data_IF_598290096785
#
_entry.id   IF_598290096785
#
_cell.length_a   1.000
_cell.length_b   1.000
_cell.length_c   1.000
_cell.angle_alpha   90.00
_cell.angle_beta   90.00
_cell.angle_gamma   90.00
#
_symmetry.space_group_name_H-M   'P 1'
#
loop_
_entity.id
_entity.type
_entity.pdbx_description
1 polymer ?
#
# COMPACT_ATOMS: atom_id res chain seq x y z
N UNK A 1 -39.59 -13.40 41.47
CA UNK A 1 -39.85 -12.34 40.50
C UNK A 1 -38.80 -11.06 40.50
N UNK A 2 -37.93 -11.19 42.26
CA UNK A 2 -36.91 -10.39 42.04
C UNK A 2 -35.13 -10.35 41.76
N UNK A 3 -35.11 -11.39 41.26
CA UNK A 3 -34.07 -12.07 40.40
C UNK A 3 -33.91 -11.94 39.11
N UNK A 4 -34.69 -11.98 38.47
CA UNK A 4 -35.30 -11.75 37.09
C UNK A 4 -34.20 -10.17 36.19
N UNK A 5 -35.03 -9.80 37.22
CA UNK A 5 -35.18 -8.12 37.10
C UNK A 5 -33.37 -7.91 37.65
N UNK A 6 -32.01 -8.46 38.22
CA UNK A 6 -30.96 -8.00 38.30
C UNK A 6 -30.07 -8.85 37.21
N UNK A 7 -30.42 -9.52 36.85
CA UNK A 7 -29.59 -10.36 35.47
C UNK A 7 -30.19 -9.25 34.34
N UNK A 8 -31.23 -8.47 33.84
CA UNK A 8 -31.68 -7.28 32.99
C UNK A 8 -30.71 -6.39 33.12
N UNK A 9 -30.13 -6.28 34.56
CA UNK A 9 -29.46 -4.70 34.35
C UNK A 9 -28.08 -5.26 33.99
N UNK A 10 -27.90 -6.21 34.45
CA UNK A 10 -26.19 -6.42 33.97
C UNK A 10 -26.08 -7.06 32.62
N UNK A 11 -26.87 -7.44 31.94
CA UNK A 11 -26.85 -7.92 30.36
C UNK A 11 -26.77 -6.24 29.56
N UNK A 12 -27.77 -5.20 30.20
CA UNK A 12 -27.49 -3.98 29.73
C UNK A 12 -26.16 -3.14 29.86
N UNK A 13 -25.86 -3.12 31.18
CA UNK A 13 -24.61 -2.36 31.43
C UNK A 13 -23.71 -3.17 30.63
N UNK A 14 -23.40 -4.42 30.02
CA UNK A 14 -22.49 -4.98 29.24
C UNK A 14 -22.89 -4.48 27.71
N UNK A 15 -23.84 -5.01 27.37
CA UNK A 15 -23.98 -3.88 26.15
C UNK A 15 -23.75 -2.72 26.27
N UNK A 16 -23.62 -1.87 26.88
CA UNK A 16 -23.60 -0.21 26.87
C UNK A 16 -21.89 -0.27 27.11
N UNK A 17 -21.17 -1.21 27.71
CA UNK A 17 -19.39 -1.35 28.09
C UNK A 17 -18.94 -1.87 26.32
N UNK A 18 -20.11 -2.48 26.08
CA UNK A 18 -19.18 -2.90 24.57
C UNK A 18 -19.49 -1.78 23.48
N UNK A 19 -20.35 -0.90 23.45
CA UNK A 19 -20.84 -0.28 22.26
C UNK A 19 -19.81 0.88 22.44
N UNK A 20 -19.06 1.06 23.35
CA UNK A 20 -17.60 2.25 23.53
C UNK A 20 -16.31 1.84 22.74
N UNK A 21 -16.55 1.31 22.29
CA UNK A 21 -15.20 1.08 21.13
C UNK A 21 -14.99 2.07 19.96
N UNK A 22 -14.88 3.54 20.53
CA UNK A 22 -14.57 4.59 19.76
C UNK A 22 -13.82 3.80 18.40
N UNK A 23 -14.33 3.56 16.94
CA UNK A 23 -14.14 3.18 16.19
C UNK A 23 -12.69 4.58 15.69
N UNK A 24 -11.75 4.61 15.70
CA UNK A 24 -10.63 5.93 15.93
C UNK A 24 -11.50 6.62 14.48
N UNK A 25 -11.37 7.77 14.19
CA UNK A 25 -11.57 8.53 13.16
C UNK A 25 -10.67 7.95 12.21
N UNK A 26 -10.86 8.06 10.61
CA UNK A 26 -10.54 7.46 9.80
C UNK A 26 -11.11 8.15 8.31
N UNK A 27 -9.40 8.59 7.43
CA UNK A 27 -10.20 9.08 6.48
C UNK A 27 -9.55 8.03 5.27
N UNK A 28 -10.64 8.16 4.22
CA UNK A 28 -9.91 6.90 3.62
C UNK A 28 -9.98 7.46 1.39
N UNK A 29 -8.66 7.29 1.32
CA UNK A 29 -8.82 7.88 -0.18
C UNK A 29 -8.75 6.56 -0.68
N UNK A 30 -9.14 6.79 -2.09
CA UNK A 30 -9.50 5.76 -3.02
C UNK A 30 -9.16 6.98 -4.64
N UNK A 31 -8.30 6.24 -5.43
CA UNK A 31 -8.22 6.27 -6.93
C UNK A 31 -7.78 5.41 -7.96
N UNK A 32 -7.85 5.59 -8.99
CA UNK A 32 -7.46 4.88 -10.27
C UNK A 32 -6.33 4.79 -11.04
N UNK A 33 -5.28 4.33 -10.97
CA UNK A 33 -4.15 4.40 -11.57
C UNK A 33 -3.56 3.40 -12.75
N UNK A 34 -3.21 4.14 -14.01
CA UNK A 34 -2.28 3.36 -14.75
C UNK A 34 -0.86 3.06 -14.73
N UNK A 35 -1.01 1.48 -15.04
CA UNK A 35 0.34 0.95 -14.31
C UNK A 35 1.27 0.65 -15.54
N UNK A 36 2.25 1.06 -16.30
CA UNK A 36 3.37 0.02 -17.45
C UNK A 36 3.62 -0.60 -16.46
N UNK A 37 3.86 -2.44 -17.21
CA UNK A 37 4.22 -3.13 -16.94
C UNK A 37 5.62 -3.40 -17.52
N UNK A 38 6.45 -3.96 -17.13
CA UNK A 38 8.25 -4.11 -18.01
C UNK A 38 8.00 -4.77 -19.25
N UNK A 39 6.83 -5.30 -19.56
CA UNK A 39 6.69 -6.03 -20.93
C UNK A 39 6.02 -4.96 -21.93
N UNK A 40 5.52 -3.72 -20.92
CA UNK A 40 4.88 -2.11 -22.06
C UNK A 40 3.00 -2.75 -22.09
N UNK A 41 2.99 -3.60 -21.01
CA UNK A 41 1.47 -3.72 -21.32
C UNK A 41 1.01 -2.67 -20.00
N UNK A 42 -0.27 -2.22 -20.35
CA UNK A 42 -0.46 -0.81 -19.21
C UNK A 42 -1.94 -0.99 -18.63
N UNK A 43 -1.78 -2.35 -17.40
CA UNK A 43 -2.68 -2.25 -16.44
C UNK A 43 -3.48 -1.18 -15.77
N UNK A 44 -4.60 -1.08 -15.04
CA UNK A 44 -5.48 -0.26 -14.27
C UNK A 44 -5.94 -1.06 -13.14
N UNK A 45 -5.19 -0.07 -12.18
CA UNK A 45 -5.56 -0.57 -10.55
C UNK A 45 -6.36 0.47 -9.82
N UNK A 46 -6.77 -0.19 -8.45
CA UNK A 46 -7.50 0.87 -7.98
C UNK A 46 -6.29 0.90 -6.74
N UNK A 47 -6.26 1.76 -6.14
CA UNK A 47 -5.35 2.32 -4.83
C UNK A 47 -6.31 2.79 -4.09
N UNK A 48 -6.18 2.17 -2.60
CA UNK A 48 -7.20 2.29 -1.49
C UNK A 48 -6.19 2.96 -0.59
N UNK A 49 -6.48 3.85 0.34
CA UNK A 49 -5.37 4.32 1.53
C UNK A 49 -6.43 4.60 2.63
N UNK A 50 -6.05 4.01 4.07
CA UNK A 50 -6.77 4.60 5.01
C UNK A 50 -5.97 4.54 5.91
N UNK A 51 -5.75 5.92 6.58
CA UNK A 51 -5.39 6.84 7.49
C UNK A 51 -5.87 6.99 8.78
N UNK A 52 -5.24 6.88 9.47
CA UNK A 52 -6.01 7.57 11.51
C UNK A 52 -6.07 9.07 10.94
N UNK A 53 -7.23 9.52 11.63
CA UNK A 53 -7.59 10.84 11.60
C UNK A 53 -6.89 12.03 11.79
N UNK A 54 -6.50 13.05 11.68
CA UNK A 54 -5.96 14.15 12.71
C UNK A 54 -4.42 14.01 11.70
N UNK A 55 -3.76 13.19 11.14
CA UNK A 55 -2.95 13.15 10.03
C UNK A 55 -2.93 13.68 9.33
N UNK A 56 -2.15 14.90 9.65
CA UNK A 56 -1.61 15.44 7.46
C UNK A 56 -1.25 14.27 6.76
N UNK A 57 -2.29 14.11 5.96
CA UNK A 57 -2.13 12.70 4.32
C UNK A 57 -0.52 13.52 3.47
N UNK A 58 0.31 12.03 4.67
CA UNK A 58 0.43 11.11 4.66
C UNK A 58 1.50 11.23 5.32
N UNK A 59 2.33 12.43 6.28
CA UNK A 59 3.46 12.55 6.63
C UNK A 59 3.97 11.50 7.14
N UNK A 60 3.59 10.42 7.91
CA UNK A 60 4.12 9.59 8.49
C UNK A 60 3.58 8.37 8.18
N UNK A 61 4.03 6.63 8.28
CA UNK A 61 4.17 5.95 8.18
C UNK A 61 2.86 5.22 9.66
N UNK A 62 3.41 5.15 10.86
CA UNK A 62 2.44 5.12 11.95
C UNK A 62 0.88 5.56 11.84
N UNK A 63 0.86 6.62 11.22
CA UNK A 63 -0.60 6.43 10.35
C UNK A 63 -1.42 6.12 9.25
N UNK A 64 -0.63 5.50 8.31
CA UNK A 64 -1.48 4.43 7.62
C UNK A 64 -1.42 3.12 8.26
N UNK A 65 -2.54 2.61 8.26
CA UNK A 65 -3.62 1.54 9.16
C UNK A 65 -3.15 0.82 7.21
N UNK A 66 -4.23 1.13 6.00
CA UNK A 66 -4.20 0.14 4.89
C UNK A 66 -3.42 1.00 3.82
N UNK A 67 -2.77 0.03 3.11
CA UNK A 67 -2.73 0.71 1.57
C UNK A 67 -2.93 -0.61 0.93
N UNK A 68 -3.75 -0.53 -0.11
CA UNK A 68 -4.48 -1.59 -0.67
C UNK A 68 -4.24 -1.24 -2.42
N UNK A 69 -3.58 -2.10 -3.15
CA UNK A 69 -3.93 -2.39 -4.74
C UNK A 69 -4.08 -3.18 -5.22
N UNK A 70 -5.53 -2.92 -6.13
CA UNK A 70 -6.32 -4.28 -6.63
C UNK A 70 -6.03 -3.75 -8.51
N UNK A 71 -5.86 -4.77 -9.01
CA UNK A 71 -5.54 -4.81 -10.25
C UNK A 71 -7.29 -5.07 -10.83
N UNK A 72 -7.84 -3.84 -11.44
CA UNK A 72 -9.40 -3.68 -11.91
C UNK A 72 -9.12 -4.26 -13.42
N UNK A 73 -7.99 -3.71 -14.64
CA UNK A 73 -7.84 -4.38 -15.60
C UNK A 73 -6.72 -5.22 -15.75
N UNK A 74 -6.26 -6.26 -16.04
CA UNK A 74 -5.13 -6.61 -16.02
C UNK A 74 -4.83 -6.89 -18.08
N UNK A 75 -5.64 -6.80 -18.94
CA UNK A 75 -5.54 -6.73 -20.46
C UNK A 75 -5.07 -7.87 -20.31
N UNK A 76 -6.04 -8.96 -20.26
CA UNK A 76 -6.00 -10.43 -20.86
C UNK A 76 -5.08 -11.04 -19.61
N UNK A 77 -4.28 -10.83 -19.15
CA UNK A 77 -3.43 -11.28 -17.65
C UNK A 77 -4.31 -11.79 -16.54
N UNK A 78 -3.67 -12.88 -16.14
CA UNK A 78 -4.41 -13.57 -14.57
C UNK A 78 -3.99 -12.26 -13.58
N UNK A 79 -5.12 -11.45 -13.31
CA UNK A 79 -5.18 -10.85 -12.09
C UNK A 79 -4.20 -10.98 -10.60
N UNK A 80 -3.32 -10.62 -10.26
CA UNK A 80 -3.49 -10.94 -8.62
C UNK A 80 -4.23 -11.12 -7.61
N UNK A 81 -4.23 -11.44 -6.38
CA UNK A 81 -4.97 -10.70 -5.44
C UNK A 81 -4.71 -10.05 -5.00
N UNK A 82 -5.81 -8.56 -4.28
CA UNK A 82 -5.74 -7.79 -3.59
C UNK A 82 -4.38 -7.46 -2.61
N UNK A 83 -3.50 -6.63 -2.76
CA UNK A 83 -2.43 -6.21 -2.37
C UNK A 83 -2.54 -5.19 -1.03
N UNK A 84 -2.32 -5.87 0.22
CA UNK A 84 -2.73 -5.20 1.06
C UNK A 84 -1.38 -5.06 2.35
N UNK A 85 -1.13 -4.13 2.56
CA UNK A 85 0.09 -3.67 3.77
C UNK A 85 0.22 -2.20 4.22
N UNK A 86 0.70 -1.62 5.57
CA UNK A 86 1.00 -0.23 5.52
C UNK A 86 2.06 0.35 4.80
N UNK A 87 3.05 -0.76 3.97
CA UNK A 87 4.08 -0.18 3.25
C UNK A 87 3.89 0.60 2.05
N UNK A 88 4.85 1.40 1.65
CA UNK A 88 4.51 1.99 0.35
C UNK A 88 4.62 1.00 -1.20
N UNK A 89 3.79 1.23 -1.79
CA UNK A 89 3.69 0.17 -3.10
C UNK A 89 4.56 1.32 -4.02
N UNK A 90 5.86 0.48 -4.62
CA UNK A 90 6.76 1.28 -5.41
C UNK A 90 6.61 0.40 -6.71
N UNK A 91 6.72 -0.74 -6.87
CA UNK A 91 6.75 -1.73 -8.31
C UNK A 91 5.88 -2.37 -8.25
N UNK A 92 4.93 -2.87 -9.26
CA UNK A 92 4.05 -3.73 -9.26
C UNK A 92 4.28 -4.24 -10.86
N UNK A 93 4.49 -5.38 -10.86
CA UNK A 93 5.07 -6.22 -12.25
C UNK A 93 4.94 -7.97 -12.11
N UNK A 94 5.60 -8.46 -13.62
CA UNK A 94 5.68 -9.92 -12.99
C UNK A 94 7.04 -10.02 -13.44
N UNK A 95 7.35 -11.61 -12.75
CA UNK A 95 8.51 -12.45 -13.25
C UNK A 95 8.32 -12.94 -14.65
N UNK A 96 9.63 -13.55 -15.04
CA UNK A 96 9.81 -14.03 -16.43
C UNK A 96 9.04 -15.66 -16.77
N UNK A 97 8.79 -15.87 -14.92
CA UNK A 97 7.61 -16.90 -14.94
C UNK A 97 6.18 -16.58 -15.48
N UNK A 98 5.77 -14.96 -15.43
CA UNK A 98 4.35 -14.80 -14.93
C UNK A 98 3.90 -14.78 -13.71
N UNK A 99 4.86 -14.75 -12.64
CA UNK A 99 4.06 -14.71 -11.09
C UNK A 99 4.25 -12.81 -10.97
N UNK A 100 3.14 -12.24 -10.42
CA UNK A 100 3.39 -10.95 -9.88
C UNK A 100 3.88 -10.70 -8.52
N UNK A 101 4.51 -9.57 -8.88
CA UNK A 101 5.32 -9.48 -7.44
C UNK A 101 4.94 -7.54 -7.12
N UNK A 102 5.11 -7.10 -6.23
CA UNK A 102 4.88 -5.95 -5.70
C UNK A 102 6.45 -5.56 -4.73
N UNK A 103 7.18 -4.81 -5.18
CA UNK A 103 8.24 -4.07 -4.28
C UNK A 103 7.55 -2.68 -3.48
N UNK A 104 8.09 -2.56 -2.35
CA UNK A 104 7.62 -1.67 -1.15
C UNK A 104 8.60 -1.44 -0.16
N UNK A 105 8.85 0.03 -0.42
CA UNK A 105 9.32 0.58 0.61
C UNK A 105 8.98 1.78 2.08
N UNK A 106 9.63 1.93 3.06
CA UNK A 106 8.97 2.39 4.38
C UNK A 106 8.69 3.67 3.76
N UNK A 107 8.40 4.43 4.15
CA UNK A 107 8.23 5.94 4.82
C UNK A 107 8.77 6.68 5.97
N UNK A 108 9.06 4.95 7.18
CA UNK A 108 9.61 5.61 8.51
C UNK A 108 9.63 4.19 9.01
N UNK A 109 11.14 4.40 9.68
CA UNK A 109 11.82 3.28 10.23
C UNK A 109 11.46 2.03 10.95
N UNK A 110 9.76 2.40 11.57
CA UNK A 110 8.79 2.39 13.16
C UNK A 110 9.12 0.83 13.09
N UNK A 111 8.56 0.02 12.25
CA UNK A 111 8.36 -1.12 12.13
C UNK A 111 9.23 -2.14 10.81
N UNK A 112 9.91 -1.19 9.89
CA UNK A 112 10.73 -1.54 9.36
C UNK A 112 12.15 -2.06 10.01
N UNK A 113 12.72 -3.36 10.15
CA UNK A 113 13.61 -4.19 10.75
C UNK A 113 14.36 -4.34 10.02
N UNK A 114 15.41 -3.58 8.76
CA UNK A 114 16.07 -3.90 8.01
C UNK A 114 16.79 -2.21 7.65
N UNK A 115 18.13 -1.97 7.22
CA UNK A 115 18.64 -1.20 6.47
C UNK A 115 18.57 -1.22 5.40
N UNK A 116 18.09 -2.33 5.09
CA UNK A 116 17.50 -2.58 3.33
C UNK A 116 15.98 -2.04 2.97
N UNK A 117 16.51 -0.85 2.01
CA UNK A 117 15.35 0.28 1.87
C UNK A 117 14.17 -0.82 1.45
N UNK A 118 14.23 -2.08 0.98
CA UNK A 118 13.28 -2.40 -0.26
C UNK A 118 12.96 -4.29 0.46
N UNK A 119 11.19 -4.05 0.36
CA UNK A 119 11.12 -5.38 0.59
C UNK A 119 9.60 -5.79 -0.95
N UNK A 120 9.92 -7.14 -1.06
CA UNK A 120 9.41 -7.95 -2.19
C UNK A 120 8.42 -8.78 -1.78
N UNK A 121 7.24 -9.02 -2.08
CA UNK A 121 5.74 -9.62 -2.06
C UNK A 121 5.71 -10.35 -3.64
N UNK A 122 5.66 -11.70 -3.32
CA UNK A 122 5.17 -12.23 -4.54
C UNK A 122 4.14 -13.05 -4.45
N UNK A 123 2.68 -12.78 -5.68
CA UNK A 123 1.67 -13.65 -5.27
C UNK A 123 2.04 -15.29 -5.65
N UNK A 124 1.35 -15.76 -4.45
CA UNK A 124 1.53 -17.19 -4.91
C UNK A 124 0.12 -17.77 -4.11
N UNK A 125 -0.66 -18.77 -5.09
CA UNK A 125 -1.37 -19.40 -4.60
C UNK A 125 -2.80 -18.42 -3.97
N UNK A 126 -2.93 -17.07 -4.61
CA UNK A 126 -3.98 -16.32 -3.82
C UNK A 126 -3.61 -15.28 -3.00
N UNK A 127 -2.65 -15.79 -2.44
CA UNK A 127 -2.00 -14.79 -1.13
C UNK A 127 -0.15 -13.75 -1.57
N UNK A 128 -0.24 -12.56 -1.00
CA UNK A 128 1.26 -12.36 -1.09
C UNK A 128 2.21 -12.76 -0.36
N UNK A 129 3.09 -13.41 -0.55
CA UNK A 129 4.19 -13.49 0.38
C UNK A 129 5.48 -12.98 0.46
N UNK A 130 6.21 -12.61 1.55
CA UNK A 130 7.54 -11.60 1.46
C UNK A 130 8.38 -12.77 0.86
N UNK A 131 9.60 -12.30 -0.29
CA UNK A 131 10.55 -13.11 -0.16
C UNK A 131 11.68 -12.74 -0.26
N UNK A 132 12.83 -13.08 -0.23
CA UNK A 132 14.13 -12.47 -0.90
C UNK A 132 14.06 -11.77 -1.51
N UNK A 133 14.61 -10.50 -1.56
CA UNK A 133 14.52 -9.13 -2.64
C UNK A 133 15.61 -9.95 -4.20
N UNK A 134 14.67 -9.66 -4.74
CA UNK A 134 15.74 -9.46 -6.53
C UNK A 134 16.65 -8.52 -6.75
N UNK A 135 17.81 -8.98 -6.61
CA UNK A 135 18.81 -8.10 -6.63
C UNK A 135 19.31 -7.80 -8.57
N UNK A 136 18.36 -8.24 -9.29
CA UNK A 136 18.15 -8.07 -10.79
C UNK A 136 17.25 -6.63 -10.66
N UNK A 137 16.59 -6.58 -10.48
CA UNK A 137 15.47 -5.06 -9.79
C UNK A 137 16.44 -4.20 -9.53
N UNK A 138 17.21 -4.25 -9.64
CA UNK A 138 18.33 -2.84 -9.24
C UNK A 138 18.45 -1.74 -10.99
N UNK A 139 18.28 -0.99 -10.34
CA UNK A 139 17.91 0.55 -11.62
C UNK A 139 16.53 0.10 -12.25
N UNK A 140 15.58 -0.58 -11.27
CA UNK A 140 14.23 -0.70 -11.92
C UNK A 140 13.69 1.01 -11.51
N UNK A 141 12.98 1.63 -12.62
CA UNK A 141 12.31 2.64 -11.68
C UNK A 141 10.71 1.98 -11.39
N UNK A 142 9.88 2.96 -10.56
CA UNK A 142 8.62 2.55 -9.96
C UNK A 142 7.76 2.76 -11.21
N UNK A 143 6.80 2.46 -11.30
CA UNK A 143 5.70 2.24 -12.07
C UNK A 143 4.22 2.43 -11.36
N UNK A 144 4.53 2.72 -9.90
CA UNK A 144 3.22 3.30 -8.96
C UNK A 144 3.73 5.17 -8.42
N UNK A 145 2.57 5.47 -8.44
CA UNK A 145 2.57 7.08 -7.57
C UNK A 145 2.75 6.08 -6.15
N UNK A 146 4.20 7.02 -5.45
CA UNK A 146 4.49 7.00 -4.04
C UNK A 146 3.91 8.88 -3.80
N UNK A 147 3.83 9.35 -4.43
CA UNK A 147 3.27 10.86 -3.78
C UNK A 147 1.38 11.12 -3.82
N UNK A 148 1.21 10.58 -2.38
CA UNK A 148 -0.14 10.52 -2.65
C UNK A 148 -0.39 12.01 -1.98
N UNK A 149 -0.99 12.22 -2.97
CA UNK A 149 -1.75 14.24 -2.49
C UNK A 149 -3.07 13.91 -1.46
N UNK A 150 -3.20 15.03 -1.40
CA UNK A 150 -4.94 15.12 -0.56
C UNK A 150 -6.25 14.73 -1.35
N UNK A 151 -5.97 15.37 -2.54
CA UNK A 151 -6.97 15.00 -3.48
C UNK A 151 -6.46 14.53 -4.44
N UNK A 152 -6.23 13.11 -5.35
CA UNK A 152 -5.90 12.66 -6.34
C UNK A 152 -7.18 12.28 -6.98
N UNK A 153 -6.35 12.22 -8.28
CA UNK A 153 -7.33 12.23 -9.79
C UNK A 153 -8.56 11.30 -9.14
N UNK A 154 -9.40 10.80 -10.37
CA UNK A 154 -9.87 9.59 -10.32
C UNK A 154 -9.13 8.49 -10.61
N UNK A 155 -8.71 9.37 -12.01
CA UNK A 155 -8.19 8.20 -12.43
C UNK A 155 -6.34 9.04 -13.25
N UNK A 156 -5.44 8.64 -12.34
CA UNK A 156 -4.04 9.35 -12.34
C UNK A 156 -3.59 8.02 -14.29
N UNK A 157 -3.46 9.10 -14.94
CA UNK A 157 -3.14 8.01 -16.43
C UNK A 157 -1.35 8.19 -16.35
N UNK A 158 -0.89 7.57 -16.92
CA UNK A 158 0.44 7.63 -17.33
C UNK A 158 1.12 8.49 -17.73
N UNK A 159 0.71 9.64 -18.75
CA UNK A 159 0.94 10.97 -19.07
C UNK A 159 0.52 11.84 -18.23
N UNK A 160 0.23 11.55 -17.30
CA UNK A 160 -0.65 12.34 -16.44
C UNK A 160 0.51 12.90 -14.62
N UNK A 161 1.19 11.34 -15.02
CA UNK A 161 2.43 11.19 -13.50
C UNK A 161 3.59 12.42 -13.75
N UNK A 162 3.44 12.62 -12.58
CA UNK A 162 4.12 13.35 -12.51
C UNK A 162 6.10 13.49 -12.63
N UNK A 163 6.69 14.63 -13.55
CA UNK A 163 7.91 14.50 -14.16
C UNK A 163 9.17 14.47 -13.35
N UNK A 164 9.33 13.50 -11.81
CA UNK A 164 10.29 13.01 -10.76
C UNK A 164 10.46 12.04 -11.27
N UNK A 165 9.17 11.63 -12.37
CA UNK A 165 10.26 10.37 -13.03
C UNK A 165 11.24 10.70 -14.27
N UNK A 166 11.46 11.91 -14.48
CA UNK A 166 12.08 12.51 -15.44
C UNK A 166 13.85 13.43 -14.39
N UNK A 167 13.60 13.15 -13.50
CA UNK A 167 14.88 13.86 -12.62
C UNK A 167 14.37 15.02 -11.49
N UNK A 168 13.26 15.40 -11.09
CA UNK A 168 12.93 16.15 -10.62
C UNK A 168 12.93 15.33 -8.83
N UNK A 169 13.01 16.20 -7.88
CA UNK A 169 12.91 16.40 -6.14
C UNK A 169 12.33 15.26 -5.81
N UNK A 170 12.51 14.15 -5.76
CA UNK A 170 12.21 12.91 -5.24
C UNK A 170 13.31 12.35 -4.43
N UNK A 171 13.28 11.91 -2.91
CA UNK A 171 14.26 11.49 -2.54
C UNK A 171 14.97 10.39 -3.48
N UNK A 172 16.30 10.16 -3.02
CA UNK A 172 16.79 9.05 -4.40
C UNK A 172 16.08 7.57 -4.23
N UNK A 173 15.83 7.23 -3.16
CA UNK A 173 14.97 6.20 -2.74
C UNK A 173 13.75 5.53 -3.47
N UNK A 174 12.91 7.12 -4.09
CA UNK A 174 11.38 6.80 -4.51
C UNK A 174 11.45 6.75 -5.98
N UNK A 175 12.96 7.40 -7.04
CA UNK A 175 13.22 7.64 -8.14
C UNK A 175 13.72 5.88 -8.88
N UNK A 176 14.12 5.42 -7.93
CA UNK A 176 14.71 3.85 -8.46
C UNK A 176 15.16 3.42 -7.60
N UNK A 177 15.15 1.54 -7.72
CA UNK A 177 15.87 0.90 -6.91
C UNK A 177 17.32 0.87 -6.94
N UNK A 178 17.70 1.33 -6.05
CA UNK A 178 19.49 1.23 -5.58
C UNK A 178 19.46 0.69 -4.26
N UNK A 179 20.28 -0.46 -4.96
CA UNK A 179 20.56 -1.89 -4.09
C UNK A 179 21.69 -1.77 -3.27
N UNK A 180 22.52 -0.34 -3.38
CA UNK A 180 23.44 -0.16 -2.55
C UNK A 180 22.96 1.00 -1.36
N UNK A 181 21.40 1.35 -1.63
CA UNK A 181 21.19 2.38 -0.84
C UNK A 181 20.70 1.50 0.96
N UNK A 182 20.80 2.29 1.85
CA UNK A 182 20.67 1.41 2.83
C UNK A 182 19.46 3.11 3.64
N UNK A 183 18.44 2.56 3.96
CA UNK A 183 17.62 2.93 4.63
C UNK A 183 18.23 3.73 6.07
N UNK A 184 17.89 5.03 6.86
CA UNK A 184 18.46 4.87 8.10
C UNK A 184 17.61 4.78 9.21
N UNK A 185 16.81 3.49 8.80
CA UNK A 185 16.33 2.17 9.30
C UNK A 185 17.79 1.32 9.79
#
# INVERSE_FOLDING_TARGET
>A
MRKLYRYSLLLAAALWLAGCFELEPMTRLSWKEEVALSDGTVILVERRLAVREGGFLPESDDKILKNEVEVLDAKGLPPPPVWSDKWKPMVLDRDEHGVWFMVVIPRHCFDWNSSFAYRQYKAYNGVWQQVEFDMGLNLRRPNIEWRIKKEMPEILRLRDKPEWEKGGEAAPEYRIIDTSYRSGC
#
